data_IF_076884036641
#
_entry.id   IF_076884036641
#
_cell.length_a   1.000
_cell.length_b   1.000
_cell.length_c   1.000
_cell.angle_alpha   90.00
_cell.angle_beta   90.00
_cell.angle_gamma   90.00
#
_symmetry.space_group_name_H-M   'P 1'
#
loop_
_entity.id
_entity.type
_entity.pdbx_description
1 polymer ?
#
# COMPACT_ATOMS: atom_id res chain seq x y z
N UNK A 1 -17.81 -35.70 -3.74
CA UNK A 1 -16.72 -35.21 -4.13
C UNK A 1 -17.35 -33.66 -4.62
N UNK A 2 -18.64 -33.48 -5.17
CA UNK A 2 -19.19 -32.22 -5.44
C UNK A 2 -18.76 -31.03 -4.13
N UNK A 3 -18.96 -31.56 -2.68
CA UNK A 3 -19.20 -30.65 -1.88
C UNK A 3 -17.27 -30.41 -1.32
N UNK A 4 -17.03 -31.32 -1.39
CA UNK A 4 -15.60 -31.13 -0.72
C UNK A 4 -14.95 -30.21 -2.09
N UNK A 5 -15.24 -29.73 -3.20
CA UNK A 5 -14.79 -28.99 -4.28
C UNK A 5 -15.51 -27.02 -4.28
N UNK A 6 -16.40 -27.24 -3.25
CA UNK A 6 -16.86 -26.25 -2.84
C UNK A 6 -16.51 -25.61 -1.82
N UNK A 7 -16.69 -26.51 -1.06
CA UNK A 7 -15.88 -26.09 0.57
C UNK A 7 -13.94 -25.23 0.19
N UNK A 8 -13.50 -25.70 -0.80
CA UNK A 8 -12.14 -25.25 -1.21
C UNK A 8 -12.27 -23.78 -1.80
N UNK A 9 -13.61 -23.90 -2.98
CA UNK A 9 -13.50 -22.75 -3.71
C UNK A 9 -13.93 -21.93 -2.64
N UNK A 10 -15.03 -21.68 -1.57
CA UNK A 10 -15.40 -20.86 -0.62
C UNK A 10 -14.37 -20.52 -0.36
N UNK A 11 -13.10 -20.82 0.53
CA UNK A 11 -11.98 -20.74 1.55
C UNK A 11 -11.12 -19.78 0.35
N UNK A 12 -10.78 -20.17 -0.92
CA UNK A 12 -9.92 -19.62 -1.52
C UNK A 12 -10.86 -18.13 -1.86
N UNK A 13 -11.95 -18.41 -2.02
CA UNK A 13 -12.56 -17.05 -2.55
C UNK A 13 -12.61 -15.77 -1.06
N UNK A 14 -12.79 -16.28 0.15
CA UNK A 14 -12.54 -15.72 1.31
C UNK A 14 -11.33 -15.18 1.66
N UNK A 15 -10.08 -16.47 1.20
CA UNK A 15 -8.46 -15.82 1.08
C UNK A 15 -8.34 -14.33 0.61
N UNK A 16 -8.99 -14.69 -0.72
CA UNK A 16 -8.70 -13.70 -1.64
C UNK A 16 -8.95 -12.11 -1.23
N UNK A 17 -10.40 -12.21 -0.79
CA UNK A 17 -11.47 -11.34 -0.12
C UNK A 17 -10.54 -11.05 1.24
N UNK A 18 -9.75 -11.82 2.13
CA UNK A 18 -8.63 -11.00 2.90
C UNK A 18 -7.62 -10.24 2.42
N UNK A 19 -6.98 -11.07 1.29
CA UNK A 19 -5.43 -10.44 1.15
C UNK A 19 -6.16 -9.02 -0.20
N UNK A 20 -7.31 -9.09 -0.48
CA UNK A 20 -7.89 -7.41 -0.91
C UNK A 20 -8.09 -6.44 -0.03
N UNK A 21 -8.43 -7.10 0.98
CA UNK A 21 -8.46 -6.28 2.32
C UNK A 21 -7.29 -5.79 2.94
N UNK A 22 -6.26 -6.47 3.21
CA UNK A 22 -5.26 -6.42 3.40
C UNK A 22 -4.11 -5.40 2.60
N UNK A 23 -4.22 -5.73 1.58
CA UNK A 23 -4.10 -5.09 0.27
C UNK A 23 -4.48 -3.17 0.48
N UNK A 24 -5.67 -3.31 0.37
CA UNK A 24 -6.18 -1.63 0.80
C UNK A 24 -5.58 -1.10 1.63
N UNK A 25 -5.63 -1.65 3.01
CA UNK A 25 -4.92 -1.38 4.44
C UNK A 25 -3.72 -0.80 3.95
N UNK A 26 -2.92 -1.28 3.37
CA UNK A 26 -1.36 -1.02 3.01
C UNK A 26 -1.30 -0.12 2.22
N UNK A 27 -2.28 0.12 1.25
CA UNK A 27 -2.08 1.02 -0.03
C UNK A 27 -2.72 2.34 1.21
N UNK A 28 -3.70 2.21 2.00
CA UNK A 28 -4.47 3.34 2.47
C UNK A 28 -3.30 3.94 3.44
N UNK A 29 -1.99 3.15 4.12
CA UNK A 29 -1.03 3.67 4.72
C UNK A 29 0.12 4.40 4.32
N UNK A 30 0.22 3.69 3.02
CA UNK A 30 1.27 4.15 1.97
C UNK A 30 0.91 5.60 1.70
N UNK A 31 -0.27 5.69 1.23
CA UNK A 31 -0.57 7.11 0.73
C UNK A 31 -0.84 8.19 1.95
N UNK A 32 -1.38 7.91 3.46
CA UNK A 32 -0.88 8.58 4.15
C UNK A 32 0.33 9.38 4.75
N UNK A 33 1.00 8.41 4.68
CA UNK A 33 2.32 8.33 4.95
C UNK A 33 3.10 9.01 3.99
N UNK A 34 2.68 9.36 2.42
CA UNK A 34 3.07 9.89 1.72
C UNK A 34 2.65 11.77 1.32
N UNK A 35 1.55 11.54 1.80
CA UNK A 35 1.00 13.13 2.54
C UNK A 35 1.48 13.89 3.46
N UNK A 36 1.69 12.85 4.57
CA UNK A 36 2.69 13.24 5.81
C UNK A 36 4.02 13.81 5.36
N UNK A 37 4.49 13.32 4.71
CA UNK A 37 5.69 13.41 4.40
C UNK A 37 5.93 14.71 2.79
N UNK A 38 5.25 14.80 2.47
CA UNK A 38 4.80 16.21 1.12
C UNK A 38 4.73 17.58 2.38
N UNK A 39 3.58 17.59 3.35
CA UNK A 39 3.54 18.45 4.28
C UNK A 39 4.53 19.07 4.84
N UNK A 40 5.53 17.62 5.57
CA UNK A 40 6.72 18.05 6.20
C UNK A 40 7.81 18.73 5.45
N UNK A 41 8.06 18.12 4.13
CA UNK A 41 8.75 18.80 2.99
C UNK A 41 8.65 19.94 2.49
N UNK A 42 7.07 20.35 2.52
CA UNK A 42 7.20 21.31 2.37
C UNK A 42 7.45 22.93 2.77
N UNK A 43 7.35 22.42 4.33
CA UNK A 43 8.01 22.92 5.94
C UNK A 43 8.94 22.63 5.87
N UNK A 44 9.59 22.27 5.52
CA UNK A 44 11.25 22.30 5.94
C UNK A 44 12.18 22.45 5.31
N UNK A 45 13.07 23.16 5.94
CA UNK A 45 14.91 23.96 5.65
C UNK A 45 15.65 23.09 4.76
N UNK A 46 15.93 23.97 3.57
CA UNK A 46 16.98 23.78 2.46
C UNK A 46 17.90 22.66 2.62
N UNK A 47 18.12 22.37 3.51
CA UNK A 47 19.07 21.24 4.37
C UNK A 47 18.97 19.87 4.05
N UNK A 48 17.33 19.57 4.45
CA UNK A 48 16.82 18.78 4.69
C UNK A 48 16.11 18.03 3.28
N UNK A 49 15.82 19.40 2.60
CA UNK A 49 14.81 18.84 1.50
C UNK A 49 15.48 17.54 0.87
N UNK A 50 16.99 17.26 0.21
CA UNK A 50 17.70 16.56 -0.01
C UNK A 50 17.21 14.81 0.26
N UNK A 51 17.12 15.10 1.41
CA UNK A 51 16.63 13.65 2.07
C UNK A 51 15.45 13.08 2.12
N UNK A 52 14.23 14.23 2.62
CA UNK A 52 12.92 14.34 2.48
C UNK A 52 12.48 14.12 0.79
N UNK A 53 12.97 14.73 -0.17
CA UNK A 53 12.83 14.40 -1.43
C UNK A 53 12.92 12.98 -1.77
N UNK A 54 14.30 12.30 -1.11
CA UNK A 54 14.47 11.00 -1.44
C UNK A 54 13.48 9.93 -0.45
N UNK A 55 12.95 10.09 0.60
CA UNK A 55 11.79 9.54 1.54
C UNK A 55 10.79 9.06 0.41
N UNK A 56 9.86 10.45 -0.33
CA UNK A 56 8.89 11.03 -0.77
C UNK A 56 9.18 9.99 -2.17
N UNK A 57 9.91 10.05 -2.81
CA UNK A 57 10.50 9.58 -3.91
C UNK A 57 10.52 7.91 -3.79
N UNK A 58 11.00 7.50 -2.58
CA UNK A 58 10.74 5.98 -2.37
C UNK A 58 8.74 5.11 -1.33
N UNK A 59 8.62 6.11 -1.10
CA UNK A 59 6.83 6.13 -1.03
C UNK A 59 5.98 6.13 -2.05
N UNK A 60 6.35 6.96 -2.96
CA UNK A 60 5.72 7.22 -4.66
C UNK A 60 6.29 6.02 -5.11
N UNK A 61 7.23 4.96 -5.22
CA UNK A 61 7.59 3.60 -6.12
C UNK A 61 7.16 2.31 -4.92
N UNK A 62 6.92 2.70 -3.65
CA UNK A 62 5.91 1.66 -2.94
C UNK A 62 4.70 1.61 -3.48
N UNK A 63 4.00 3.24 -3.30
CA UNK A 63 2.73 3.44 -3.51
C UNK A 63 2.31 2.66 -4.71
N UNK A 64 3.20 2.81 -6.19
CA UNK A 64 3.47 2.47 -7.90
C UNK A 64 3.41 0.92 -7.60
N UNK A 65 4.44 0.14 -6.96
CA UNK A 65 4.44 -1.24 -6.66
C UNK A 65 3.05 -1.71 -5.91
N UNK A 66 2.42 -1.36 -4.87
CA UNK A 66 1.50 -1.96 -4.34
C UNK A 66 0.54 -2.07 -4.87
N UNK A 67 -0.01 -0.68 -5.84
CA UNK A 67 -1.03 -0.45 -7.01
C UNK A 67 -1.49 -1.35 -7.76
N UNK A 68 0.13 -2.23 -8.37
CA UNK A 68 0.10 -2.91 -9.66
C UNK A 68 -0.11 -4.45 -8.94
N UNK A 69 -0.50 -4.45 -7.79
CA UNK A 69 -0.67 -5.87 -7.21
C UNK A 69 -2.54 -6.30 -6.79
N UNK A 70 -2.60 -4.55 -6.93
CA UNK A 70 -4.56 -5.15 -7.25
C UNK A 70 -4.76 -5.36 -8.58
#
# INVERSE_FOLDING_TARGET
MAEIISIRSLRQARRRHQEQVVLGSCLALIEQSLHNQLDEFASAPEEERPVRASKIRKLGELLEYTTGLL
#
